data_IF_833749182802
#
_entry.id   IF_833749182802
#
_cell.length_a   1.000
_cell.length_b   1.000
_cell.length_c   1.000
_cell.angle_alpha   90.00
_cell.angle_beta   90.00
_cell.angle_gamma   90.00
#
_symmetry.space_group_name_H-M   'P 1'
#
loop_
_entity.id
_entity.type
_entity.pdbx_description
1 polymer ?
#
# COMPACT_ATOMS: atom_id res chain seq x y z
N UNK A 1 -7.40 13.29 8.93
CA UNK A 1 -7.83 11.74 8.54
C UNK A 1 -6.61 10.85 9.73
N UNK A 2 -7.16 10.22 10.55
CA UNK A 2 -5.69 9.51 11.47
C UNK A 2 -5.20 8.77 11.02
N UNK A 3 -3.78 8.54 11.40
CA UNK A 3 -3.30 7.51 10.47
C UNK A 3 -1.49 7.45 11.35
N UNK A 4 -0.93 6.04 11.35
CA UNK A 4 0.72 6.00 12.09
C UNK A 4 1.36 7.08 11.26
N UNK A 5 2.16 7.71 12.08
CA UNK A 5 3.42 8.76 11.61
C UNK A 5 4.36 8.59 12.37
N UNK A 6 4.38 7.50 12.86
CA UNK A 6 5.64 6.82 14.17
C UNK A 6 6.70 6.70 13.06
N UNK A 7 7.86 6.39 13.96
CA UNK A 7 8.52 5.34 13.11
C UNK A 7 8.17 4.25 12.11
N UNK A 8 9.03 4.54 10.42
CA UNK A 8 8.17 3.37 9.53
C UNK A 8 9.32 2.21 9.45
N UNK A 9 10.77 2.38 9.69
CA UNK A 9 12.29 1.58 10.16
C UNK A 9 11.19 0.28 11.20
N UNK A 10 11.31 0.81 11.76
CA UNK A 10 10.39 -0.16 12.85
C UNK A 10 9.72 -1.25 12.74
N UNK A 11 8.73 -0.37 11.75
CA UNK A 11 7.13 -1.35 11.49
C UNK A 11 7.88 -2.84 10.59
N UNK A 12 8.56 -2.63 9.76
CA UNK A 12 9.14 -3.28 8.52
C UNK A 12 10.22 -4.59 9.40
N UNK A 13 11.40 -4.12 10.27
CA UNK A 13 11.78 -4.59 11.56
C UNK A 13 11.13 -5.79 12.41
N UNK A 14 9.64 -5.03 12.80
CA UNK A 14 8.97 -6.18 13.41
C UNK A 14 8.01 -6.96 13.04
N UNK A 15 7.91 -6.92 11.29
CA UNK A 15 7.28 -7.67 10.17
C UNK A 15 8.21 -8.57 9.86
N UNK A 16 9.30 -7.82 9.73
CA UNK A 16 11.05 -9.44 9.23
C UNK A 16 10.69 -8.78 7.84
N UNK A 17 9.95 -8.12 6.65
CA UNK A 17 10.05 -7.65 5.47
C UNK A 17 9.93 -6.43 5.08
N UNK A 18 10.31 -5.89 3.71
CA UNK A 18 10.08 -4.42 3.79
C UNK A 18 8.91 -4.42 3.28
N UNK A 19 8.08 -3.38 4.43
CA UNK A 19 6.82 -2.85 3.63
C UNK A 19 6.68 -2.12 2.70
N UNK A 20 7.63 -1.35 2.42
CA UNK A 20 8.03 -0.41 1.18
C UNK A 20 7.65 1.14 1.69
N UNK A 21 7.50 1.31 3.00
CA UNK A 21 6.63 2.43 3.64
C UNK A 21 7.86 3.78 3.51
N UNK A 22 9.46 3.60 2.81
CA UNK A 22 10.29 4.34 2.82
C UNK A 22 10.87 4.24 0.90
N UNK A 23 11.09 5.63 0.57
CA UNK A 23 11.79 5.33 -0.97
C UNK A 23 12.63 4.61 -1.07
N UNK A 24 12.80 3.84 -2.63
CA UNK A 24 13.79 3.13 -3.07
C UNK A 24 15.15 3.44 -2.81
N UNK A 25 15.51 4.98 -2.84
CA UNK A 25 16.57 5.40 -2.73
C UNK A 25 17.73 4.38 -2.16
N UNK A 26 17.87 4.12 -1.04
CA UNK A 26 18.90 2.79 -0.21
C UNK A 26 18.04 1.57 -0.76
N UNK A 27 18.74 1.03 -0.61
CA UNK A 27 18.44 -0.64 0.10
C UNK A 27 17.75 -0.92 1.57
N UNK A 28 17.06 -2.06 1.41
CA UNK A 28 16.03 -1.68 3.26
C UNK A 28 17.08 -2.37 4.09
N UNK A 29 18.44 -2.88 3.88
CA UNK A 29 19.14 -3.42 4.52
C UNK A 29 20.23 -2.26 5.31
N UNK A 30 20.47 -1.10 4.59
CA UNK A 30 21.12 -0.20 4.52
C UNK A 30 20.07 0.83 5.33
N UNK A 31 18.98 0.64 5.07
CA UNK A 31 17.92 2.01 6.06
C UNK A 31 17.98 1.36 7.55
N UNK A 32 17.79 -0.08 7.79
CA UNK A 32 17.78 -0.60 8.81
C UNK A 32 18.43 -1.45 10.29
N UNK A 33 19.90 -1.38 9.06
CA UNK A 33 21.24 -1.55 9.72
C UNK A 33 21.10 -2.89 9.37
N UNK A 34 22.27 -3.90 8.90
CA UNK A 34 22.01 -5.44 8.13
C UNK A 34 21.64 -6.18 9.39
N UNK A 35 21.54 -6.78 9.83
CA UNK A 35 20.66 -7.61 11.30
C UNK A 35 19.04 -7.04 11.66
N UNK A 36 18.18 -7.50 11.09
CA UNK A 36 17.13 -6.34 11.42
C UNK A 36 15.94 -7.56 12.52
N UNK A 37 17.14 -7.13 13.72
CA UNK A 37 16.24 -7.78 14.81
C UNK A 37 15.01 -6.85 15.31
N UNK A 38 13.90 -7.59 15.56
CA UNK A 38 13.03 -7.30 16.03
C UNK A 38 13.15 -5.81 17.22
N UNK A 39 12.79 -4.66 16.80
CA UNK A 39 13.05 -3.70 17.66
C UNK A 39 12.44 -4.24 19.18
N UNK A 40 13.18 -2.76 19.74
CA UNK A 40 12.73 -3.25 21.38
C UNK A 40 14.58 -3.99 22.18
N UNK A 41 14.51 -3.69 23.25
CA UNK A 41 15.69 -4.48 24.28
C UNK A 41 15.77 -6.12 23.81
N UNK A 42 14.56 -6.26 23.91
CA UNK A 42 14.55 -8.23 23.79
C UNK A 42 15.01 -8.26 22.35
N UNK A 43 14.88 -7.49 21.36
CA UNK A 43 15.34 -7.91 19.95
C UNK A 43 16.17 -8.85 19.74
N UNK A 44 17.27 -9.06 20.28
CA UNK A 44 18.25 -9.76 20.27
C UNK A 44 18.38 -11.61 20.80
N UNK A 45 17.36 -11.24 21.67
CA UNK A 45 16.60 -12.51 22.16
C UNK A 45 16.18 -13.66 21.39
N UNK A 46 16.66 -14.88 21.46
CA UNK A 46 15.67 -15.58 20.02
C UNK A 46 14.06 -15.77 20.44
N UNK A 47 13.69 -15.57 19.57
CA UNK A 47 12.41 -15.80 19.60
C UNK A 47 11.71 -16.85 19.75
N UNK A 48 10.67 -17.12 20.96
CA UNK A 48 9.69 -18.14 21.30
C UNK A 48 9.24 -18.86 20.08
N UNK A 49 8.61 -19.97 19.68
CA UNK A 49 7.79 -20.68 19.25
C UNK A 49 6.78 -19.46 19.00
N UNK A 50 6.60 -19.29 17.96
CA UNK A 50 5.05 -18.43 17.76
C UNK A 50 3.63 -19.53 17.57
N UNK A 51 2.88 -18.93 18.22
CA UNK A 51 1.35 -19.29 18.50
C UNK A 51 0.66 -19.06 16.91
N UNK A 52 -0.28 -20.02 16.52
CA UNK A 52 -1.16 -19.77 15.12
C UNK A 52 -1.84 -18.25 15.62
N UNK A 53 -1.88 -17.79 16.58
CA UNK A 53 -2.74 -17.04 16.69
C UNK A 53 -1.75 -15.53 16.75
N UNK A 54 -0.88 -15.76 16.86
CA UNK A 54 0.62 -14.93 16.42
C UNK A 54 0.54 -14.42 15.18
N UNK A 55 1.10 -16.01 14.40
CA UNK A 55 0.89 -15.71 12.77
C UNK A 55 -0.16 -15.13 12.16
N UNK A 56 -0.97 -15.44 12.33
CA UNK A 56 -2.58 -14.51 11.88
C UNK A 56 -2.55 -13.33 12.50
N UNK A 57 -2.03 -13.04 13.16
CA UNK A 57 -2.33 -11.80 13.83
C UNK A 57 -0.86 -10.74 13.20
N UNK A 58 0.20 -11.32 12.97
CA UNK A 58 1.25 -10.59 12.18
C UNK A 58 0.75 -10.15 11.11
N UNK A 59 0.48 -11.53 9.97
CA UNK A 59 -0.01 -11.64 9.00
C UNK A 59 -1.01 -10.01 8.57
N UNK A 60 -1.56 -10.22 9.48
CA UNK A 60 -3.26 -9.01 9.34
C UNK A 60 -1.78 -7.80 9.62
N UNK A 61 -1.62 -7.54 10.33
CA UNK A 61 -0.25 -6.56 11.08
C UNK A 61 0.38 -6.37 9.54
N UNK A 62 1.08 -6.97 8.63
CA UNK A 62 1.89 -6.76 8.24
C UNK A 62 1.19 -5.94 6.23
N UNK A 63 0.04 -6.77 6.15
CA UNK A 63 -0.93 -6.31 5.30
C UNK A 63 -1.61 -4.66 5.74
N UNK A 64 -1.80 -4.91 6.78
CA UNK A 64 -2.64 -3.15 7.56
C UNK A 64 -1.43 -2.12 7.14
N UNK A 65 -0.31 -2.54 7.72
CA UNK A 65 0.89 -1.47 7.53
C UNK A 65 1.60 -1.13 6.02
N UNK A 66 1.27 -2.33 5.21
CA UNK A 66 1.66 -2.41 3.87
C UNK A 66 0.85 -0.77 3.18
N UNK A 67 -0.17 -1.14 3.23
CA UNK A 67 -1.08 -0.62 2.71
C UNK A 67 -1.61 1.14 3.67
N UNK A 68 -1.56 0.66 5.04
CA UNK A 68 -1.45 2.36 6.21
C UNK A 68 -2.31 2.96 6.45
N UNK A 69 -3.58 1.16 6.46
CA UNK A 69 -4.90 1.78 6.67
C UNK A 69 -4.87 1.39 8.50
N UNK A 70 -5.63 1.96 9.04
CA UNK A 70 -6.12 1.48 10.96
C UNK A 70 -7.13 0.49 10.98
N UNK A 71 -7.35 -0.01 11.83
CA UNK A 71 -8.02 -1.11 12.15
C UNK A 71 -9.42 -1.01 11.91
N UNK A 72 -10.05 -0.24 12.19
CA UNK A 72 -11.61 -0.04 11.93
C UNK A 72 -11.84 -0.25 10.71
N UNK A 73 -10.65 0.72 9.60
CA UNK A 73 -11.14 0.67 8.30
C UNK A 73 -10.60 -0.43 7.92
N UNK A 74 -9.53 -1.21 8.29
CA UNK A 74 -9.42 -2.50 7.30
C UNK A 74 -10.36 -3.57 8.11
N UNK A 75 -11.17 -3.96 8.96
CA UNK A 75 -11.78 -4.56 9.40
C UNK A 75 -13.22 -4.54 8.57
N UNK A 76 -13.91 -2.80 8.38
CA UNK A 76 -14.67 -2.86 7.32
C UNK A 76 -14.46 -3.26 6.06
N UNK A 77 -13.45 -3.02 5.56
CA UNK A 77 -12.75 -3.92 3.95
C UNK A 77 -12.88 -4.89 4.06
N UNK A 78 -12.62 -5.84 5.58
CA UNK A 78 -12.74 -7.33 5.42
C UNK A 78 -14.43 -7.87 5.06
N UNK A 79 -14.99 -7.05 6.08
CA UNK A 79 -16.84 -7.11 5.87
C UNK A 79 -16.93 -7.04 4.61
N UNK A 80 -16.80 -6.20 3.75
CA UNK A 80 -16.63 -6.08 2.31
C UNK A 80 -16.66 -7.12 1.44
N UNK A 81 -15.13 -7.69 1.83
CA UNK A 81 -14.64 -8.60 1.32
C UNK A 81 -15.00 -9.58 1.05
N UNK A 82 -16.00 -9.92 2.59
CA UNK A 82 -16.51 -11.35 2.41
C UNK A 82 -18.20 -11.11 2.22
N UNK A 83 -18.36 -10.42 1.91
CA UNK A 83 -20.40 -9.95 1.10
C UNK A 83 -19.90 -10.07 -0.17
N UNK A 84 -19.04 -9.67 -0.77
CA UNK A 84 -19.42 -9.92 -2.16
C UNK A 84 -18.47 -11.29 -2.47
N UNK A 85 -19.03 -11.72 -3.61
CA UNK A 85 -18.61 -13.18 -3.82
C UNK A 85 -17.74 -13.44 -4.50
N UNK A 86 -16.92 -14.75 -4.12
CA UNK A 86 -15.71 -15.26 -4.71
C UNK A 86 -14.67 -15.51 -3.85
N UNK A 87 -13.73 -15.55 -3.31
CA UNK A 87 -12.90 -15.94 -2.47
C UNK A 87 -12.31 -14.46 -1.54
N UNK A 88 -12.74 -14.57 -0.17
CA UNK A 88 -12.97 -13.27 0.86
C UNK A 88 -11.61 -12.90 0.73
N UNK A 89 -10.58 -13.62 0.49
CA UNK A 89 -9.17 -13.09 0.69
C UNK A 89 -8.38 -12.28 -0.46
N UNK A 90 -9.23 -12.75 -1.71
CA UNK A 90 -8.52 -11.98 -2.90
C UNK A 90 -9.78 -10.70 -3.16
N UNK A 91 -10.78 -10.55 -2.90
CA UNK A 91 -11.62 -9.53 -2.97
C UNK A 91 -10.91 -8.41 -1.60
N UNK A 92 -10.39 -8.68 -0.67
CA UNK A 92 -9.93 -8.28 0.75
C UNK A 92 -8.60 -7.16 -0.24
N UNK A 93 -7.99 -8.48 -0.99
CA UNK A 93 -6.48 -7.37 -1.36
C UNK A 93 -7.27 -6.16 -2.74
N UNK A 94 -8.10 -6.87 -3.65
CA UNK A 94 -8.39 -5.87 -4.48
C UNK A 94 -9.37 -4.87 -4.21
N UNK A 95 -9.97 -4.49 -2.92
CA UNK A 95 -10.54 -3.51 -2.34
C UNK A 95 -9.55 -2.74 -1.94
N UNK A 96 -8.27 -3.48 -1.38
CA UNK A 96 -7.13 -2.59 -0.70
C UNK A 96 -6.29 -2.14 -1.78
N UNK A 97 -6.22 -2.98 -3.18
CA UNK A 97 -5.24 -2.04 -4.28
C UNK A 97 -6.12 -1.10 -5.21
N UNK A 98 -7.63 -1.09 -5.12
CA UNK A 98 -8.50 0.05 -5.44
C UNK A 98 -8.51 1.07 -5.21
N UNK A 99 -7.75 1.45 -3.75
CA UNK A 99 -8.07 2.44 -3.29
C UNK A 99 -7.11 4.01 -3.68
N UNK A 100 -7.47 4.54 -3.85
CA UNK A 100 -7.28 5.85 -4.72
C UNK A 100 -5.63 6.56 -4.34
N UNK A 101 -5.83 6.43 -2.67
CA UNK A 101 -4.06 6.66 -2.75
C UNK A 101 -2.86 5.43 -2.71
N UNK A 102 -3.10 3.93 -3.14
CA UNK A 102 -2.62 3.15 -3.27
C UNK A 102 -2.37 3.23 -5.13
N UNK A 103 -3.82 3.82 -5.51
CA UNK A 103 -3.82 3.76 -7.21
C UNK A 103 -2.56 4.72 -7.30
N UNK A 104 -2.42 5.92 -7.03
CA UNK A 104 -1.42 7.30 -6.91
C UNK A 104 0.10 6.58 -6.44
N UNK A 105 -0.24 5.58 -5.88
CA UNK A 105 1.47 5.18 -5.73
C UNK A 105 1.56 4.28 -6.66
N UNK A 106 1.26 3.19 -7.03
CA UNK A 106 1.22 2.32 -8.10
C UNK A 106 1.14 2.96 -9.36
N UNK A 107 0.69 4.05 -9.91
CA UNK A 107 0.98 5.19 -11.20
C UNK A 107 2.57 5.48 -10.70
N UNK A 108 2.77 5.27 -9.75
CA UNK A 108 4.16 6.16 -9.63
C UNK A 108 4.33 7.72 -9.08
N UNK A 109 3.15 8.62 -9.03
CA UNK A 109 2.85 9.55 -8.79
C UNK A 109 3.80 10.37 -7.31
N UNK A 110 3.77 9.10 -6.43
CA UNK A 110 4.55 9.46 -4.98
C UNK A 110 5.33 8.19 -5.06
N UNK A 111 6.55 8.39 -4.07
CA UNK A 111 7.59 7.53 -3.86
C UNK A 111 7.00 6.46 -2.14
N UNK A 112 6.22 6.77 -1.98
CA UNK A 112 5.46 5.85 -0.82
C UNK A 112 4.25 6.31 -0.90
N UNK A 113 3.20 5.04 0.00
CA UNK A 113 1.84 5.23 -0.07
C UNK A 113 1.71 6.26 0.63
N UNK A 114 2.15 7.04 1.70
CA UNK A 114 2.08 8.20 2.85
C UNK A 114 2.11 8.93 1.92
N UNK A 115 3.58 9.30 0.74
CA UNK A 115 3.43 10.59 0.20
C UNK A 115 2.31 10.68 -0.87
N UNK A 116 1.55 9.74 -1.49
CA UNK A 116 0.58 9.26 -2.37
C UNK A 116 -0.74 10.34 -2.17
N UNK A 117 -0.82 9.41 -0.22
CA UNK A 117 -2.16 9.89 0.01
C UNK A 117 -1.91 11.60 0.92
N UNK A 118 -1.22 12.02 1.04
CA UNK A 118 -0.41 13.55 0.95
C UNK A 118 -0.99 14.24 -0.30
N UNK A 119 -0.75 13.58 -1.87
CA UNK A 119 -0.42 14.18 -2.61
C UNK A 119 -2.66 14.33 -2.79
N UNK A 120 -3.15 13.23 -2.85
CA UNK A 120 -4.31 12.96 -2.66
C UNK A 120 -5.12 14.66 -1.61
N UNK A 121 -4.63 14.23 -0.69
CA UNK A 121 -5.25 15.00 0.40
C UNK A 121 -5.11 16.74 0.50
N UNK A 122 -3.62 16.90 -0.26
CA UNK A 122 -3.74 18.30 -0.93
C UNK A 122 -4.33 18.65 -2.41
N UNK A 123 -5.67 17.93 -2.51
CA UNK A 123 -6.10 17.96 -3.71
C UNK A 123 -5.21 18.01 -5.06
N UNK A 124 -3.66 17.46 -5.08
CA UNK A 124 -3.11 17.43 -6.48
C UNK A 124 -3.24 16.24 -7.77
N UNK A 125 -4.46 15.38 -7.08
CA UNK A 125 -5.15 14.17 -7.86
C UNK A 125 -6.18 14.51 -8.29
N UNK A 126 -6.50 14.47 -9.39
CA UNK A 126 -7.72 14.39 -10.11
C UNK A 126 -8.25 13.33 -10.08
N UNK A 127 -9.74 12.59 -10.32
CA UNK A 127 -10.32 11.76 -10.49
C UNK A 127 -11.41 11.77 -11.80
N UNK A 128 -11.33 11.26 -12.82
CA UNK A 128 -12.05 11.60 -14.34
C UNK A 128 -12.61 13.31 -14.27
N UNK A 129 -11.29 14.09 -14.23
CA UNK A 129 -11.30 15.61 -14.44
C UNK A 129 -11.64 16.29 -12.96
N UNK A 130 -12.26 15.72 -12.51
CA UNK A 130 -12.45 16.21 -10.68
C UNK A 130 -11.49 16.16 -10.01
N UNK A 131 -10.97 17.16 -9.02
CA UNK A 131 -10.47 17.06 -7.81
C UNK A 131 -10.50 16.64 -7.03
N UNK A 132 -9.92 15.70 -6.16
CA UNK A 132 -10.16 14.87 -5.39
C UNK A 132 -9.54 14.62 -4.07
N UNK A 133 -9.87 14.55 -2.57
CA UNK A 133 -8.97 14.73 -1.71
C UNK A 133 -9.31 13.66 -0.82
N UNK A 134 -10.06 12.56 -1.17
CA UNK A 134 -10.54 11.73 -0.33
C UNK A 134 -9.45 10.32 -0.65
N UNK A 135 -8.73 9.93 0.44
CA UNK A 135 -7.72 8.70 -0.04
C UNK A 135 -8.51 7.73 -0.49
N UNK A 136 -9.24 6.89 1.00
CA UNK A 136 -10.19 6.42 0.51
C UNK A 136 -11.21 5.52 -0.27
N UNK A 137 -11.55 6.55 -1.45
CA UNK A 137 -11.74 6.81 -2.94
C UNK A 137 -11.72 5.19 -3.31
N UNK A 138 -12.54 4.10 -3.88
CA UNK A 138 -12.98 3.36 -4.60
C UNK A 138 -12.87 3.62 -6.00
N UNK A 139 -11.90 3.14 -6.85
CA UNK A 139 -11.58 3.36 -8.33
C UNK A 139 -12.10 1.72 -8.97
N UNK A 140 -12.58 2.37 -9.63
CA UNK A 140 -13.32 1.65 -10.93
C UNK A 140 -12.57 1.32 -11.72
N UNK A 141 -13.04 0.11 -12.23
CA UNK A 141 -12.23 0.02 -14.02
C UNK A 141 -12.71 1.18 -15.08
N UNK A 142 -11.41 1.60 -15.43
CA UNK A 142 -11.75 2.66 -16.75
C UNK A 142 -11.76 3.84 -16.36
N UNK A 143 -11.22 4.07 -14.82
CA UNK A 143 -11.35 5.23 -14.21
C UNK A 143 -10.22 6.30 -14.66
N UNK A 144 -10.19 7.66 -14.97
CA UNK A 144 -8.65 8.16 -15.24
C UNK A 144 -8.78 8.94 -13.99
N UNK A 145 -7.02 8.87 -13.39
CA UNK A 145 -6.17 9.18 -12.64
C UNK A 145 -5.39 10.75 -13.27
N UNK A 146 -5.07 11.48 -12.61
CA UNK A 146 -4.42 12.50 -13.61
C UNK A 146 -3.88 13.30 -12.31
N UNK A 147 -2.18 14.15 -12.39
CA UNK A 147 -1.89 15.29 -12.10
C UNK A 147 -2.53 16.41 -12.01
N UNK A 148 -3.11 17.17 -11.03
CA UNK A 148 -3.82 18.77 -11.11
C UNK A 148 -2.37 19.29 -11.95
N UNK A 149 -2.73 20.28 -12.83
CA UNK A 149 -2.17 20.74 -13.25
C UNK A 149 -1.01 22.14 -12.65
N UNK A 150 -1.51 22.31 -11.33
CA UNK A 150 -0.74 23.63 -10.51
C UNK A 150 -0.17 22.44 -9.76
N UNK A 151 0.54 21.19 -9.40
CA UNK A 151 0.84 20.14 -8.74
C UNK A 151 2.27 19.52 -9.98
N UNK A 152 1.89 19.63 -11.31
CA UNK A 152 2.67 18.74 -12.30
C UNK A 152 4.21 19.77 -11.89
N UNK A 153 4.59 20.29 -11.60
CA UNK A 153 5.82 20.87 -11.77
C UNK A 153 6.49 20.88 -10.13
N UNK A 154 5.71 20.07 -9.43
CA UNK A 154 6.62 19.40 -7.94
C UNK A 154 7.46 18.53 -8.25
N UNK A 155 8.70 18.82 -7.81
CA UNK A 155 9.81 18.18 -7.85
C UNK A 155 9.65 16.23 -7.48
N UNK A 156 8.68 16.64 -6.37
CA UNK A 156 8.86 15.07 -5.66
C UNK A 156 8.11 13.96 -6.53
N UNK A 157 6.96 14.73 -7.43
CA UNK A 157 6.51 13.51 -8.51
C UNK A 157 7.18 13.32 -9.56
N UNK A 158 8.48 14.50 -10.26
CA UNK A 158 9.17 14.20 -10.64
C UNK A 158 10.35 13.04 -10.32
N UNK A 159 10.42 12.90 -9.26
CA UNK A 159 11.69 12.26 -8.08
C UNK A 159 10.69 11.13 -8.31
N UNK A 160 9.50 10.84 -7.68
CA UNK A 160 8.79 9.37 -7.95
C UNK A 160 8.34 8.71 -8.91
N UNK A 161 8.55 9.72 -10.45
CA UNK A 161 8.44 8.67 -11.42
C UNK A 161 9.56 8.20 -12.05
N UNK A 162 10.73 9.18 -11.63
CA UNK A 162 12.02 7.95 -11.83
C UNK A 162 12.33 6.85 -10.92
N UNK A 163 11.86 6.82 -9.70
CA UNK A 163 12.16 5.70 -8.70
C UNK A 163 10.70 5.13 -9.46
N UNK A 164 9.81 5.44 -9.87
CA UNK A 164 8.47 4.01 -10.20
C UNK A 164 9.05 3.04 -11.43
N UNK A 165 9.67 4.04 -12.56
CA UNK A 165 10.27 3.53 -13.38
C UNK A 165 11.40 2.52 -13.22
N UNK A 166 12.57 2.27 -12.36
CA UNK A 166 12.72 1.46 -11.86
C UNK A 166 12.61 0.23 -11.40
N UNK A 167 11.18 0.79 -10.49
CA UNK A 167 10.52 -0.85 -9.76
C UNK A 167 9.46 -1.79 -10.91
N UNK A 168 9.30 -0.92 -12.36
CA UNK A 168 8.68 -1.63 -13.16
C UNK A 168 7.12 -1.24 -13.36
N UNK A 169 6.02 -1.04 -14.06
CA UNK A 169 4.89 -0.79 -13.94
C UNK A 169 3.89 -2.05 -14.06
N UNK A 170 2.87 -1.63 -12.57
CA UNK A 170 1.41 -2.73 -12.48
C UNK A 170 0.95 -2.74 -13.99
N UNK A 171 0.58 -4.21 -14.32
CA UNK A 171 -0.18 -4.58 -16.03
C UNK A 171 -1.50 -4.55 -15.83
N UNK A 172 -2.32 -4.06 -14.48
CA UNK A 172 -3.30 -3.72 -14.63
C UNK A 172 -3.27 -2.42 -14.53
N UNK A 173 -2.75 -1.10 -14.81
CA UNK A 173 -2.64 0.26 -15.52
C UNK A 173 -2.30 0.30 -16.57
N UNK A 174 -2.86 1.33 -16.82
CA UNK A 174 -1.72 3.00 -18.44
C UNK A 174 -1.58 3.57 -17.81
N UNK A 175 -0.49 4.11 -18.22
CA UNK A 175 0.23 5.20 -17.38
C UNK A 175 0.76 6.18 -18.98
N UNK A 176 0.80 7.00 -18.58
CA UNK A 176 1.62 8.42 -19.26
C UNK A 176 2.11 9.59 -18.27
N UNK A 177 3.22 8.88 -18.82
CA UNK A 177 4.36 9.73 -17.91
C UNK A 177 4.29 11.56 -18.42
N UNK A 178 4.15 11.52 -19.59
CA UNK A 178 4.72 12.86 -20.28
C UNK A 178 3.12 13.79 -19.52
N UNK A 179 1.85 12.79 -19.61
CA UNK A 179 0.86 13.77 -19.38
C UNK A 179 0.35 13.53 -17.99
N UNK A 180 1.39 13.06 -17.39
CA UNK A 180 0.61 12.54 -15.45
C UNK A 180 -0.21 11.95 -15.72
N UNK A 181 -1.08 11.34 -16.10
CA UNK A 181 -2.55 10.97 -16.69
C UNK A 181 -2.33 9.27 -16.90
N UNK A 182 -3.22 8.39 -16.28
CA UNK A 182 -3.07 6.96 -16.20
C UNK A 182 -4.50 6.41 -16.09
N UNK A 183 -4.70 4.89 -16.22
CA UNK A 183 -6.01 4.51 -16.28
C UNK A 183 -6.13 3.03 -15.70
N UNK A 184 -7.06 3.28 -14.38
CA UNK A 184 -6.93 2.18 -13.97
C UNK A 184 -7.53 0.90 -14.85
N UNK A 185 -7.09 -0.01 -15.60
CA UNK A 185 -7.47 -0.88 -16.30
C UNK A 185 -8.47 -2.08 -15.56
N UNK A 186 -8.31 -2.52 -14.38
CA UNK A 186 -8.95 -3.74 -13.68
C UNK A 186 -8.17 -3.77 -12.61
N UNK A 187 -8.90 -4.17 -11.52
CA UNK A 187 -8.60 -4.91 -10.48
C UNK A 187 -7.83 -6.13 -10.45
N UNK A 188 -6.48 -5.73 -9.52
CA UNK A 188 -5.17 -6.97 -9.86
C UNK A 188 -5.72 -8.02 -9.48
N UNK A 189 -5.65 -8.88 -10.65
CA UNK A 189 -5.57 -10.73 -9.82
C UNK A 189 -4.98 -10.94 -8.99
N UNK A 190 -4.84 -12.35 -7.81
CA UNK A 190 -4.16 -12.53 -6.74
C UNK A 190 -2.31 -12.89 -7.36
N UNK A 191 -2.07 -13.03 -8.84
CA UNK A 191 -1.14 -13.01 -9.56
C UNK A 191 0.13 -12.04 -9.27
N UNK A 192 -0.58 -11.30 -9.51
CA UNK A 192 -0.21 -9.65 -10.06
C UNK A 192 0.37 -9.16 -8.78
N UNK A 193 0.00 -10.04 -7.01
CA UNK A 193 0.44 -8.96 -6.27
C UNK A 193 1.70 -10.30 -5.50
N UNK A 194 2.67 -9.48 -4.85
CA UNK A 194 3.75 -9.93 -4.04
C UNK A 194 2.99 -11.62 -3.03
N UNK A 195 3.77 -12.57 -3.62
CA UNK A 195 3.50 -14.04 -3.03
C UNK A 195 3.79 -13.99 -1.43
N UNK A 196 4.35 -12.93 -0.91
CA UNK A 196 4.70 -12.55 0.63
C UNK A 196 3.73 -12.19 1.42
N UNK A 197 2.56 -12.23 0.77
CA UNK A 197 0.88 -11.97 1.36
C UNK A 197 0.54 -13.37 1.42
N UNK A 198 0.07 -13.74 2.75
CA UNK A 198 -1.11 -14.82 2.88
C UNK A 198 -2.14 -14.51 3.79
N UNK A 199 -3.42 -14.36 2.54
CA UNK A 199 -4.38 -13.86 2.75
C UNK A 199 -5.37 -14.93 4.04
N UNK A 200 -5.29 -16.22 3.50
CA UNK A 200 -5.99 -16.99 3.94
C UNK A 200 -5.96 -16.91 5.96
N UNK A 201 -4.65 -16.51 5.99
CA UNK A 201 -4.16 -16.01 7.52
C UNK A 201 -5.04 -15.05 8.46
N UNK A 202 -5.26 -14.05 7.45
CA UNK A 202 -6.17 -13.05 7.54
C UNK A 202 -7.72 -13.32 7.97
N UNK A 203 -8.24 -13.90 6.80
CA UNK A 203 -9.47 -14.71 6.88
C UNK A 203 -9.81 -15.28 8.19
N UNK A 204 -8.90 -16.40 8.34
CA UNK A 204 -8.88 -17.26 9.66
C UNK A 204 -9.45 -16.41 10.99
N UNK A 205 -7.77 -15.26 11.08
CA UNK A 205 -8.03 -14.57 12.19
C UNK A 205 -9.42 -13.81 12.39
N UNK A 206 -10.02 -13.79 11.38
CA UNK A 206 -11.46 -12.43 11.20
C UNK A 206 -12.87 -13.37 11.74
N UNK A 207 -12.21 -14.63 11.15
CA UNK A 207 -13.18 -15.70 11.21
C UNK A 207 -13.74 -16.70 12.51
N UNK A 208 -12.96 -15.59 13.26
CA UNK A 208 -12.83 -16.37 14.70
C UNK A 208 -13.62 -15.53 15.92
#
# INVERSE_FOLDING_TARGET
MARYIGPKCKLSRREGTDLQLKSGVKPFDVKTKKHAKVPGQHGGARGGKQSEYSLQLREKQKVRRMYGVLERQFSNYYKEAARVKGATGENLLKLLESRLDNVVYRMGFGSTRAEARQLVSHRSITLNGRRVNIASIQVKAGDVIAVHEGAKQQLRIKNAIELATQRGMPSWMEIDHSKLEGTFKAAPDRSDLPAEINESLIVELYSK
#
